data_IF_938521922477
#
_entry.id   IF_938521922477
#
_cell.length_a   1.000
_cell.length_b   1.000
_cell.length_c   1.000
_cell.angle_alpha   90.00
_cell.angle_beta   90.00
_cell.angle_gamma   90.00
#
_symmetry.space_group_name_H-M   'P 1'
#
loop_
_entity.id
_entity.type
_entity.pdbx_description
1 polymer ?
#
# COMPACT_ATOMS: atom_id res chain seq x y z
N UNK A 1 6.18 -10.91 19.79
CA UNK A 1 5.89 -8.87 19.73
C UNK A 1 5.78 -8.37 18.15
N UNK A 2 5.16 -6.99 18.07
CA UNK A 2 5.51 -6.72 16.34
C UNK A 2 6.27 -5.13 16.58
N UNK A 3 6.95 -5.19 15.26
CA UNK A 3 7.75 -3.67 15.00
C UNK A 3 7.00 -2.63 14.73
N UNK A 4 7.25 -1.19 15.36
CA UNK A 4 6.64 -0.21 15.49
C UNK A 4 6.56 0.69 13.88
N UNK A 5 7.89 -0.17 13.31
CA UNK A 5 8.11 0.35 12.42
C UNK A 5 7.91 -0.86 11.19
N UNK A 6 7.08 -1.85 11.64
CA UNK A 6 6.43 -2.61 10.19
C UNK A 6 5.67 -2.13 9.49
N UNK A 7 5.89 -2.11 8.05
CA UNK A 7 3.89 -1.54 6.95
C UNK A 7 3.50 -2.16 7.14
N UNK A 8 2.06 -1.74 7.01
CA UNK A 8 0.93 -2.12 7.32
C UNK A 8 -0.24 -1.97 5.74
N UNK A 9 0.08 -3.53 5.24
CA UNK A 9 -0.65 -4.04 4.13
C UNK A 9 -2.02 -3.32 4.57
N UNK A 10 -2.57 -2.61 3.01
CA UNK A 10 -3.86 -1.43 3.26
C UNK A 10 -4.96 -2.60 1.81
N UNK A 11 -6.37 -2.09 2.04
CA UNK A 11 -6.86 -3.01 0.44
C UNK A 11 -6.64 -2.13 -0.49
N UNK A 12 -6.34 -0.91 -0.20
CA UNK A 12 -5.63 -0.12 -1.37
C UNK A 12 -4.03 -0.75 -2.20
N UNK A 13 -3.76 -1.47 -1.29
CA UNK A 13 -2.08 -1.95 -1.84
C UNK A 13 -2.63 -2.98 -2.83
N UNK A 14 -3.99 -3.79 -1.85
CA UNK A 14 -4.20 -5.19 -3.11
C UNK A 14 -4.59 -4.99 -4.22
N UNK A 15 -5.76 -3.70 -4.04
CA UNK A 15 -6.54 -3.40 -5.78
C UNK A 15 -5.56 -2.97 -6.29
N UNK A 16 -4.26 -2.27 -6.44
CA UNK A 16 -3.48 -2.01 -6.90
C UNK A 16 -2.44 -2.97 -7.33
N UNK A 17 -2.07 -3.84 -6.54
CA UNK A 17 -1.55 -4.78 -7.34
C UNK A 17 -2.30 -5.65 -8.23
N UNK A 18 -3.38 -5.99 -8.12
CA UNK A 18 -4.37 -6.41 -9.08
C UNK A 18 -4.66 -5.67 -10.30
N UNK A 19 -4.27 -4.51 -10.29
CA UNK A 19 -4.69 -3.31 -11.32
C UNK A 19 -3.53 -3.09 -12.50
N UNK A 20 -2.10 -3.33 -11.63
CA UNK A 20 -1.38 -3.30 -12.12
C UNK A 20 -0.61 -4.66 -13.06
N UNK A 21 -0.97 -5.87 -12.33
CA UNK A 21 -1.19 -6.87 -12.87
C UNK A 21 -2.25 -7.38 -14.28
N UNK A 22 -3.25 -6.71 -14.18
CA UNK A 22 -3.54 -6.37 -15.18
C UNK A 22 -3.49 -5.78 -16.83
N UNK A 23 -2.63 -4.47 -16.05
CA UNK A 23 -2.46 -3.30 -16.94
C UNK A 23 -1.16 -3.94 -17.73
N UNK A 24 -0.49 -4.79 -17.48
CA UNK A 24 0.58 -5.54 -17.49
C UNK A 24 0.45 -6.54 -18.81
N UNK A 25 -0.90 -6.78 -19.14
CA UNK A 25 -1.39 -8.14 -19.64
C UNK A 25 -0.38 -9.44 -19.74
N UNK A 26 0.24 -9.48 -21.42
CA UNK A 26 1.37 -10.70 -21.60
C UNK A 26 2.73 -10.50 -20.36
N UNK A 27 2.82 -9.03 -19.84
CA UNK A 27 4.31 -9.10 -19.05
C UNK A 27 4.12 -9.07 -17.56
N UNK A 28 2.47 -9.78 -17.03
CA UNK A 28 2.77 -10.13 -16.21
C UNK A 28 3.63 -10.68 -15.26
N UNK A 29 3.84 -10.40 -14.17
CA UNK A 29 4.94 -10.75 -12.64
C UNK A 29 4.56 -12.15 -12.51
N UNK A 30 3.02 -12.62 -12.25
CA UNK A 30 3.04 -13.68 -11.31
C UNK A 30 2.28 -13.46 -9.81
N UNK A 31 2.13 -12.03 -9.20
CA UNK A 31 1.93 -11.68 -8.11
C UNK A 31 0.96 -12.37 -7.57
N UNK A 32 0.99 -12.74 -5.99
CA UNK A 32 0.30 -13.06 -4.74
C UNK A 32 -0.98 -12.38 -4.55
N UNK A 33 -1.54 -11.02 -5.37
CA UNK A 33 -1.87 -10.45 -5.71
C UNK A 33 -2.27 -9.96 -4.02
N UNK A 34 -2.31 -10.06 -3.32
CA UNK A 34 -1.76 -9.74 -1.67
C UNK A 34 -1.48 -7.92 -1.56
N UNK A 35 -1.11 -7.06 -2.13
CA UNK A 35 -0.86 -5.88 -1.97
C UNK A 35 0.93 -5.30 -1.52
N UNK A 36 1.83 -6.66 -1.92
CA UNK A 36 3.15 -6.40 -1.00
C UNK A 36 3.92 -5.29 -1.76
N UNK A 37 4.29 -5.77 -3.20
CA UNK A 37 4.47 -4.38 -3.80
C UNK A 37 4.42 -3.41 -3.60
N UNK A 38 3.00 -2.86 -3.80
CA UNK A 38 3.07 -1.58 -3.83
C UNK A 38 2.83 -1.43 -2.04
N UNK A 39 2.57 -2.17 -0.79
CA UNK A 39 3.33 -1.75 0.13
C UNK A 39 4.78 -1.29 0.41
N UNK A 40 5.68 -1.70 -0.06
CA UNK A 40 7.18 -1.86 0.27
C UNK A 40 7.15 -0.46 -0.97
N UNK A 41 6.63 -0.31 -1.97
CA UNK A 41 6.78 0.82 -2.57
C UNK A 41 6.40 2.21 -1.73
N UNK A 42 4.98 2.21 -1.36
CA UNK A 42 4.91 3.02 -0.49
C UNK A 42 5.79 3.19 0.90
N UNK A 43 6.52 2.26 1.23
CA UNK A 43 7.65 2.34 2.50
C UNK A 43 9.00 3.02 1.99
N UNK A 44 9.11 2.89 0.96
CA UNK A 44 10.44 3.15 0.12
C UNK A 44 9.43 5.21 -0.33
N UNK A 45 8.80 5.28 -0.51
CA UNK A 45 8.64 6.68 -1.19
C UNK A 45 7.86 7.45 0.38
N UNK A 46 7.89 7.09 1.07
CA UNK A 46 7.82 7.25 2.61
C UNK A 46 6.22 8.10 2.93
N UNK A 47 5.19 7.02 2.04
CA UNK A 47 3.44 7.85 1.90
C UNK A 47 2.79 6.24 2.58
N UNK A 48 3.65 5.43 3.09
CA UNK A 48 2.73 4.39 3.54
C UNK A 48 2.59 4.17 5.40
N UNK A 49 1.63 3.70 5.59
CA UNK A 49 1.42 3.23 6.83
C UNK A 49 2.32 2.61 7.57
N UNK A 50 2.23 2.43 8.86
CA UNK A 50 2.82 1.82 9.77
C UNK A 50 2.47 1.40 10.98
N UNK A 51 2.98 0.34 11.24
CA UNK A 51 2.57 -0.44 13.10
C UNK A 51 2.09 0.98 14.01
N UNK A 52 3.55 1.58 14.41
CA UNK A 52 3.25 2.82 15.18
C UNK A 52 2.39 3.96 14.48
N UNK A 53 2.13 3.73 13.38
CA UNK A 53 0.48 5.27 13.26
C UNK A 53 -0.52 4.79 13.77
N UNK A 54 -0.65 3.55 14.09
CA UNK A 54 -1.83 3.26 14.22
C UNK A 54 -2.51 3.84 15.68
N UNK A 55 -1.69 4.20 16.45
CA UNK A 55 -2.00 4.56 17.69
C UNK A 55 -2.75 6.02 17.74
N UNK A 56 -2.82 6.52 16.48
CA UNK A 56 -3.03 8.04 16.30
C UNK A 56 -4.01 7.73 15.33
N UNK A 57 -5.18 7.97 15.59
CA UNK A 57 -6.60 7.51 14.28
C UNK A 57 -6.42 8.84 12.85
N UNK A 58 -6.28 9.91 13.66
CA UNK A 58 -5.92 11.13 12.58
C UNK A 58 -4.86 10.94 11.66
N UNK A 59 -3.65 10.41 12.10
CA UNK A 59 -2.50 9.95 11.43
C UNK A 59 -3.33 9.40 10.42
N UNK A 60 -4.16 7.73 10.91
CA UNK A 60 -4.22 7.32 9.95
C UNK A 60 -4.59 7.48 8.60
N UNK A 61 -5.99 8.20 9.05
CA UNK A 61 -7.14 8.98 7.87
C UNK A 61 -6.13 9.91 7.25
N UNK A 62 -5.27 10.59 7.87
CA UNK A 62 -4.48 11.46 6.55
C UNK A 62 -3.69 10.85 5.92
N UNK A 63 -3.12 10.05 5.70
CA UNK A 63 -2.13 9.03 5.64
C UNK A 63 -3.22 8.48 4.64
N UNK A 64 -4.20 7.27 4.69
CA UNK A 64 -5.45 6.70 3.76
C UNK A 64 -5.41 7.55 2.95
N UNK A 65 -6.03 9.03 3.29
CA UNK A 65 -6.41 10.03 2.25
C UNK A 65 -5.04 10.23 1.32
N UNK A 66 -4.52 10.86 1.88
CA UNK A 66 -3.15 10.85 1.15
C UNK A 66 -2.56 9.76 -0.28
N UNK A 67 -2.80 8.36 0.12
CA UNK A 67 -2.09 7.49 -0.18
C UNK A 67 -3.47 6.84 -1.68
N UNK A 68 -4.38 7.46 -0.86
CA UNK A 68 -6.07 7.41 -1.86
C UNK A 68 -5.80 7.82 -3.14
N UNK A 69 -5.20 9.36 -2.70
CA UNK A 69 -5.09 10.40 -3.63
C UNK A 69 -3.96 10.35 -4.44
N UNK A 70 -2.86 9.67 -4.36
CA UNK A 70 -2.03 9.59 -5.13
C UNK A 70 -2.46 8.33 -5.85
N UNK A 71 -2.63 7.49 -5.69
CA UNK A 71 -3.39 6.19 -6.13
C UNK A 71 -4.82 6.57 -6.61
N UNK A 72 -5.44 7.72 -7.27
CA UNK A 72 -6.45 7.54 -7.77
C UNK A 72 -6.27 7.59 -9.78
N UNK A 73 -5.31 7.26 -9.81
CA UNK A 73 -5.06 7.11 -11.86
C UNK A 73 -4.26 6.05 -11.73
N UNK A 74 -4.42 5.30 -10.92
CA UNK A 74 -3.77 3.52 -11.03
C UNK A 74 -4.59 2.99 -11.08
#
# INVERSE_FOLDING_TARGET
MISKAAGVVTPIHVYIDKKQEEMRGELKIGTTSKGIGPCYEDKISRNGLRIGDLVNKDTIKRKLALMSEMRKQI
#
